data_IF_011642587048
#
_entry.id   IF_011642587048
#
_cell.length_a   1.000
_cell.length_b   1.000
_cell.length_c   1.000
_cell.angle_alpha   90.00
_cell.angle_beta   90.00
_cell.angle_gamma   90.00
#
_symmetry.space_group_name_H-M   'P 1'
#
loop_
_entity.id
_entity.type
_entity.pdbx_description
1 polymer ?
#
# COMPACT_ATOMS: atom_id res chain seq x y z
N UNK A 1 -33.79 11.13 25.39
CA UNK A 1 -32.49 9.83 24.52
C UNK A 1 -31.27 10.93 24.95
N UNK A 2 -30.60 9.74 25.53
CA UNK A 2 -29.15 10.43 25.66
C UNK A 2 -28.00 10.32 24.39
N UNK A 3 -27.11 11.64 23.27
CA UNK A 3 -26.58 11.03 23.04
C UNK A 3 -25.49 10.72 23.13
N UNK A 4 -24.54 8.84 23.82
CA UNK A 4 -23.53 8.75 23.26
C UNK A 4 -22.77 9.55 22.98
N UNK A 5 -21.64 10.29 23.68
CA UNK A 5 -20.40 10.97 23.24
C UNK A 5 -19.37 9.92 22.35
N UNK A 6 -19.82 9.72 20.85
CA UNK A 6 -19.03 8.97 19.99
C UNK A 6 -17.86 9.52 19.43
N UNK A 7 -16.74 9.35 20.34
CA UNK A 7 -15.33 10.00 19.71
C UNK A 7 -15.27 8.95 18.95
N UNK A 8 -14.20 9.50 17.64
CA UNK A 8 -13.66 9.35 16.75
C UNK A 8 -12.64 9.15 16.99
N UNK A 9 -12.10 7.58 16.92
CA UNK A 9 -11.27 6.89 17.01
C UNK A 9 -10.06 6.61 15.98
N UNK A 10 -9.13 7.64 16.32
CA UNK A 10 -7.76 7.76 15.12
C UNK A 10 -6.68 6.64 15.39
N UNK A 11 -6.27 5.56 14.42
CA UNK A 11 -5.36 4.29 14.29
C UNK A 11 -4.24 5.79 13.71
N UNK A 12 -3.07 5.08 14.17
CA UNK A 12 -1.50 5.40 13.69
C UNK A 12 -0.90 4.14 14.18
N UNK A 13 -0.01 4.56 13.42
CA UNK A 13 1.47 3.28 13.96
C UNK A 13 1.79 3.58 15.30
N UNK A 14 1.79 4.19 16.02
CA UNK A 14 2.25 4.72 17.78
C UNK A 14 0.69 3.99 18.75
N UNK A 15 -0.15 3.72 18.11
CA UNK A 15 -1.58 4.11 18.59
C UNK A 15 -2.70 3.18 17.38
N UNK A 16 -2.97 2.08 17.88
CA UNK A 16 -3.85 1.22 16.96
C UNK A 16 -4.42 0.25 17.91
N UNK A 17 -5.51 -0.66 17.22
CA UNK A 17 -6.19 -1.11 18.11
C UNK A 17 -6.26 -2.46 17.37
N UNK A 18 -5.82 -4.06 17.56
CA UNK A 18 -5.74 -5.01 17.15
C UNK A 18 -7.74 -5.22 16.87
N UNK A 19 -8.12 -5.22 15.64
CA UNK A 19 -9.62 -6.15 15.76
C UNK A 19 -9.63 -7.11 16.26
N UNK A 20 -11.03 -7.96 15.86
CA UNK A 20 -11.09 -9.42 16.47
C UNK A 20 -12.05 -10.03 15.70
N UNK A 21 -12.28 -11.21 15.44
CA UNK A 21 -13.05 -12.31 14.51
C UNK A 21 -13.51 -13.62 15.69
N UNK A 22 -14.99 -13.66 16.00
CA UNK A 22 -14.97 -14.82 16.11
C UNK A 22 -15.32 -15.54 15.31
N UNK A 23 -14.91 -16.74 14.96
CA UNK A 23 -14.78 -18.20 13.82
C UNK A 23 -15.06 -19.18 14.18
N UNK A 24 -16.37 -19.31 13.71
CA UNK A 24 -17.32 -20.80 14.28
C UNK A 24 -17.33 -21.59 13.16
N UNK A 25 -16.71 -22.58 13.36
CA UNK A 25 -16.79 -23.96 12.39
C UNK A 25 -16.26 -23.46 10.74
N UNK A 26 -15.17 -22.95 11.09
CA UNK A 26 -14.32 -22.49 9.89
C UNK A 26 -12.56 -22.14 10.24
N UNK A 27 -12.12 -22.29 9.61
CA UNK A 27 -10.16 -21.67 10.05
C UNK A 27 -10.40 -20.50 9.34
N UNK A 28 -9.76 -19.79 10.48
CA UNK A 28 -8.88 -18.40 10.64
C UNK A 28 -8.18 -17.80 9.56
N UNK A 29 -7.93 -18.26 8.50
CA UNK A 29 -6.66 -18.08 7.77
C UNK A 29 -7.97 -17.78 6.83
N UNK A 30 -9.15 -18.09 6.34
CA UNK A 30 -9.96 -17.35 5.60
C UNK A 30 -10.55 -15.89 5.76
N UNK A 31 -10.15 -15.24 6.72
CA UNK A 31 -10.42 -14.01 7.29
C UNK A 31 -9.58 -12.95 7.68
N UNK A 32 -9.11 -12.32 6.67
CA UNK A 32 -8.18 -10.72 7.15
C UNK A 32 -8.86 -10.08 8.06
N UNK A 33 -8.63 -10.00 9.64
CA UNK A 33 -9.02 -9.36 10.47
C UNK A 33 -7.78 -8.54 11.09
N UNK A 34 -6.68 -8.36 10.95
CA UNK A 34 -5.62 -7.49 11.17
C UNK A 34 -5.93 -5.76 10.93
N UNK A 35 -4.94 -5.02 11.75
CA UNK A 35 -4.87 -3.66 11.35
C UNK A 35 -4.03 -3.61 10.48
N UNK A 36 -4.18 -2.57 9.46
CA UNK A 36 -2.86 -1.99 8.74
C UNK A 36 -1.82 -1.23 9.72
N UNK A 37 -2.22 -0.58 10.50
CA UNK A 37 -0.92 -0.32 11.59
C UNK A 37 0.45 -1.55 11.74
N UNK A 38 -0.75 -2.41 12.58
CA UNK A 38 0.15 -3.74 12.91
C UNK A 38 0.54 -4.34 11.66
N UNK A 39 0.10 -4.38 10.59
CA UNK A 39 1.06 -5.20 9.71
C UNK A 39 2.10 -3.95 9.05
N UNK A 40 2.02 -2.85 8.92
CA UNK A 40 3.34 -1.99 8.93
C UNK A 40 4.07 -1.87 9.73
N UNK A 41 3.53 -2.44 10.80
CA UNK A 41 5.03 -2.34 12.35
C UNK A 41 5.60 -3.35 12.17
N UNK A 42 5.16 -4.96 11.40
CA UNK A 42 5.93 -5.36 11.16
C UNK A 42 6.49 -6.09 10.06
N UNK A 43 5.95 -5.02 9.06
CA UNK A 43 6.69 -5.11 7.35
C UNK A 43 8.00 -4.45 7.22
N UNK A 44 8.71 -5.18 6.27
CA UNK A 44 9.98 -4.72 5.86
C UNK A 44 9.39 -3.08 5.17
N UNK A 45 10.73 -2.30 4.73
CA UNK A 45 10.57 -0.52 4.29
C UNK A 45 9.58 -1.46 2.77
N UNK A 46 8.70 -0.42 2.51
CA UNK A 46 8.00 -0.73 1.32
C UNK A 46 7.79 -2.25 0.62
N UNK A 47 8.00 -3.06 1.42
CA UNK A 47 6.87 -4.23 1.23
C UNK A 47 5.38 -4.46 0.85
N UNK A 48 5.26 -4.62 0.41
CA UNK A 48 4.02 -4.99 -0.26
C UNK A 48 2.98 -5.80 0.01
N UNK A 49 2.84 -5.93 1.54
CA UNK A 49 1.90 -6.60 2.12
C UNK A 49 0.12 -7.09 1.84
N UNK A 50 -0.20 -8.38 1.29
CA UNK A 50 -1.42 -7.90 0.83
C UNK A 50 -2.61 -8.37 2.33
N UNK A 51 -3.06 -7.18 2.63
CA UNK A 51 -4.10 -7.71 3.37
C UNK A 51 -5.73 -7.78 2.88
N UNK A 52 -5.87 -7.69 1.78
CA UNK A 52 -7.32 -7.94 1.49
C UNK A 52 -7.45 -8.56 -0.13
N UNK A 53 -8.07 -9.91 -0.74
CA UNK A 53 -8.11 -10.26 -2.07
C UNK A 53 -9.37 -10.56 -2.23
N UNK A 54 -9.96 -9.72 -3.40
CA UNK A 54 -10.92 -10.44 -4.27
C UNK A 54 -10.43 -10.56 -5.78
N UNK A 55 -10.70 -11.85 -5.94
CA UNK A 55 -9.98 -12.61 -7.04
C UNK A 55 -8.49 -12.59 -7.63
N UNK A 56 -8.40 -11.24 -8.82
CA UNK A 56 -6.97 -10.33 -9.27
C UNK A 56 -6.80 -9.05 -8.07
N UNK A 57 -7.58 -8.77 -7.85
CA UNK A 57 -7.50 -7.43 -7.33
C UNK A 57 -7.24 -7.47 -5.31
N UNK A 58 -6.04 -6.75 -5.08
CA UNK A 58 -5.61 -6.96 -3.62
C UNK A 58 -5.30 -5.45 -3.04
N UNK A 59 -5.49 -5.49 -2.04
CA UNK A 59 -5.51 -4.11 -0.84
C UNK A 59 -4.16 -4.58 -0.49
N UNK A 60 -2.77 -3.97 -0.35
CA UNK A 60 -1.40 -4.38 0.28
C UNK A 60 -1.36 -2.81 1.03
N UNK A 61 -0.97 -3.13 2.77
CA UNK A 61 -0.43 -2.33 3.48
C UNK A 61 1.38 -2.44 3.35
N UNK A 62 1.87 -0.96 3.25
CA UNK A 62 3.06 -0.88 2.81
C UNK A 62 3.47 -0.19 4.05
N UNK A 63 4.59 -0.30 4.60
CA UNK A 63 5.69 0.57 6.24
C UNK A 63 6.01 1.64 4.87
N UNK A 64 6.47 2.68 5.11
CA UNK A 64 7.07 3.89 4.40
C UNK A 64 8.12 4.13 5.26
N UNK A 65 9.06 3.94 4.90
CA UNK A 65 10.61 4.50 5.49
C UNK A 65 11.44 3.97 4.56
N UNK A 66 12.03 5.68 4.84
CA UNK A 66 13.43 5.79 3.95
C UNK A 66 12.49 5.94 2.25
N UNK A 67 13.03 5.41 1.14
CA UNK A 67 12.77 5.71 -0.12
C UNK A 67 12.92 4.45 -0.41
N UNK A 68 11.42 4.42 -1.59
CA UNK A 68 11.60 3.05 -1.82
C UNK A 68 12.35 2.99 -3.50
N UNK A 69 12.32 1.66 -4.31
CA UNK A 69 12.54 1.62 -5.45
C UNK A 69 11.01 2.33 -6.53
N UNK A 70 12.02 2.62 -7.68
CA UNK A 70 11.04 2.75 -8.76
C UNK A 70 10.06 1.62 -9.26
N UNK A 71 9.07 2.01 -8.84
CA UNK A 71 7.92 1.08 -9.37
C UNK A 71 7.42 1.72 -10.98
N UNK A 72 6.29 0.56 -11.58
CA UNK A 72 5.22 1.17 -13.00
C UNK A 72 3.89 0.14 -12.55
N UNK A 73 2.99 -0.05 -13.32
CA UNK A 73 2.00 -1.15 -13.48
C UNK A 73 1.56 -0.68 -15.18
N UNK A 74 1.20 -1.87 -15.73
CA UNK A 74 0.39 -2.42 -16.68
C UNK A 74 -1.77 -1.54 -16.28
N UNK A 75 -1.69 -1.24 -15.08
CA UNK A 75 -2.94 -0.68 -14.64
C UNK A 75 -3.17 0.35 -14.02
N UNK A 76 -3.77 1.25 -13.66
CA UNK A 76 -4.02 2.47 -12.90
C UNK A 76 -3.66 1.45 -11.28
N UNK A 77 -3.27 2.44 -10.60
CA UNK A 77 -2.83 1.93 -9.33
C UNK A 77 -3.46 3.21 -8.30
N UNK A 78 -4.50 2.74 -7.26
CA UNK A 78 -4.76 3.81 -6.13
C UNK A 78 -3.64 3.72 -4.63
N UNK A 79 -3.41 4.72 -4.45
CA UNK A 79 -2.68 4.81 -2.68
C UNK A 79 -3.46 5.47 -1.95
N UNK A 80 -3.68 5.66 -0.83
CA UNK A 80 -3.90 6.10 0.37
C UNK A 80 -2.89 6.45 1.68
N UNK A 81 -2.11 7.54 2.05
CA UNK A 81 -1.67 7.89 3.34
C UNK A 81 -2.54 7.50 4.87
N UNK A 82 -1.86 6.47 5.24
CA UNK A 82 -2.98 6.24 6.42
C UNK A 82 -2.38 6.64 7.89
N UNK A 83 -0.92 6.89 7.46
CA UNK A 83 -0.32 7.69 8.92
C UNK A 83 0.89 8.08 8.23
N UNK A 84 1.61 9.28 8.67
CA UNK A 84 2.85 9.96 8.42
C UNK A 84 2.76 10.93 7.16
N UNK A 85 3.90 11.04 6.56
CA UNK A 85 4.32 12.22 5.55
C UNK A 85 4.96 11.39 4.71
N UNK A 86 4.61 11.23 3.67
CA UNK A 86 4.55 10.76 2.15
C UNK A 86 4.84 11.91 0.60
N UNK A 87 6.11 11.89 0.30
CA UNK A 87 6.49 12.20 -1.23
C UNK A 87 6.24 10.80 -2.18
N UNK A 88 5.59 11.59 -3.53
CA UNK A 88 5.25 10.83 -4.29
C UNK A 88 5.97 10.82 -5.56
N UNK A 89 7.66 10.61 -5.99
CA UNK A 89 8.00 11.17 -7.78
C UNK A 89 7.06 10.55 -8.46
N UNK A 90 6.79 11.34 -9.42
CA UNK A 90 6.40 10.53 -10.61
C UNK A 90 7.11 11.27 -12.12
N UNK A 91 7.54 10.04 -12.70
CA UNK A 91 8.09 10.01 -14.42
C UNK A 91 7.08 9.33 -15.17
N UNK A 92 6.38 10.18 -16.18
CA UNK A 92 5.80 9.77 -17.63
C UNK A 92 7.19 8.77 -18.18
N UNK A 93 6.68 7.52 -18.59
CA UNK A 93 7.72 6.56 -19.49
C UNK A 93 7.75 6.90 -20.90
N UNK A 94 8.72 6.91 -21.29
CA UNK A 94 8.91 7.31 -22.66
C UNK A 94 8.48 5.85 -23.63
N UNK A 95 8.90 4.54 -22.80
CA UNK A 95 7.98 3.43 -23.28
C UNK A 95 7.27 2.55 -22.66
N UNK A 96 6.17 2.96 -21.66
CA UNK A 96 5.52 2.31 -21.03
C UNK A 96 4.95 0.88 -21.24
N UNK A 97 4.53 0.63 -22.83
CA UNK A 97 4.45 -0.52 -23.14
C UNK A 97 5.33 -2.11 -22.92
N UNK A 98 6.73 -1.36 -23.28
CA UNK A 98 7.91 -2.62 -23.04
C UNK A 98 8.26 -2.78 -21.76
N UNK A 99 8.20 -1.64 -20.93
CA UNK A 99 8.16 -1.99 -19.49
C UNK A 99 7.13 -2.73 -18.89
N UNK A 100 6.06 -2.63 -18.60
CA UNK A 100 4.93 -2.64 -17.92
C UNK A 100 3.49 -3.27 -19.33
N UNK A 101 4.20 -4.38 -20.03
CA UNK A 101 2.77 -4.79 -20.82
C UNK A 101 2.06 -5.21 -20.27
N UNK A 102 0.93 -4.87 -21.16
CA UNK A 102 -0.27 -5.75 -20.63
C UNK A 102 -1.03 -7.06 -19.90
N UNK A 103 0.15 -7.95 -20.34
CA UNK A 103 0.04 -9.04 -19.76
C UNK A 103 0.82 -9.55 -18.61
N UNK A 104 1.47 -8.35 -17.86
CA UNK A 104 1.93 -8.44 -17.05
C UNK A 104 1.05 -7.91 -15.64
N UNK A 105 0.61 -8.42 -14.16
CA UNK A 105 0.12 -8.01 -13.36
C UNK A 105 0.54 -7.42 -12.77
N UNK A 106 -0.11 -7.01 -11.74
CA UNK A 106 0.69 -6.08 -10.48
C UNK A 106 1.98 -5.11 -10.98
N UNK A 107 2.80 -4.44 -9.85
CA UNK A 107 3.40 -3.46 -9.50
C UNK A 107 4.61 -3.94 -10.12
N UNK A 108 4.89 -3.02 -10.83
CA UNK A 108 6.62 -4.20 -11.35
C UNK A 108 7.79 -3.27 -11.06
N UNK A 109 8.82 -3.53 -10.36
CA UNK A 109 9.93 -2.90 -10.22
C UNK A 109 10.86 -2.55 -10.99
N UNK A 110 11.30 -1.52 -11.12
CA UNK A 110 12.46 -1.17 -11.90
C UNK A 110 13.74 -1.40 -11.60
N UNK A 111 14.78 -1.71 -12.47
CA UNK A 111 15.81 -2.19 -11.83
C UNK A 111 16.47 -0.46 -12.04
N UNK A 112 16.36 0.24 -12.79
CA UNK A 112 17.19 1.38 -12.96
C UNK A 112 16.54 2.34 -13.13
N UNK A 113 16.78 3.80 -12.23
CA UNK A 113 15.84 5.14 -13.09
C UNK A 113 14.73 4.91 -14.06
N UNK A 114 13.78 5.62 -14.29
CA UNK A 114 13.41 5.37 -14.97
C UNK A 114 13.32 6.40 -16.26
N UNK A 115 13.39 6.05 -17.20
CA UNK A 115 14.08 6.92 -18.45
C UNK A 115 12.66 7.57 -19.01
N UNK A 116 11.89 8.89 -19.01
CA UNK A 116 10.81 9.71 -19.42
C UNK A 116 11.04 11.14 -18.52
N UNK A 117 9.80 11.55 -19.02
CA UNK A 117 9.52 13.24 -18.71
C UNK A 117 8.90 13.38 -16.84
N UNK A 118 9.50 13.88 -16.15
CA UNK A 118 8.64 14.66 -14.61
C UNK A 118 7.78 15.04 -14.96
N UNK A 119 6.82 14.32 -14.16
CA UNK A 119 5.53 14.55 -14.13
C UNK A 119 5.55 15.32 -13.18
N UNK A 120 5.59 15.25 -12.04
CA UNK A 120 5.70 15.73 -10.83
C UNK A 120 5.74 15.47 -9.30
N UNK A 121 5.96 16.20 -8.12
CA UNK A 121 6.20 15.57 -7.05
C UNK A 121 4.65 15.70 -6.43
N UNK A 122 3.96 14.46 -6.11
CA UNK A 122 2.99 15.15 -4.92
C UNK A 122 3.43 14.72 -3.31
N UNK A 123 3.32 15.88 -1.74
CA UNK A 123 2.92 15.39 -1.28
C UNK A 123 2.12 15.45 -0.37
N UNK A 124 2.24 14.39 0.15
CA UNK A 124 0.78 13.58 1.10
C UNK A 124 0.88 13.44 2.42
N UNK A 125 -0.33 13.53 2.94
CA UNK A 125 -0.11 13.62 4.67
C UNK A 125 -1.09 12.34 5.18
N UNK A 126 -1.33 11.63 5.68
CA UNK A 126 -2.63 11.30 6.30
C UNK A 126 -3.97 11.40 5.70
N UNK A 127 -4.54 10.67 5.53
CA UNK A 127 -6.08 11.27 4.68
C UNK A 127 -5.94 11.65 3.19
N UNK A 128 -4.78 11.83 2.63
CA UNK A 128 -4.78 11.96 1.08
C UNK A 128 -4.69 10.40 0.42
N UNK A 129 -5.28 10.79 -0.81
CA UNK A 129 -4.95 10.03 -1.94
C UNK A 129 -4.82 10.55 -2.87
N UNK A 130 -3.71 9.40 -3.75
CA UNK A 130 -3.44 9.80 -4.94
C UNK A 130 -3.42 8.23 -5.84
N UNK A 131 -3.78 8.78 -7.06
CA UNK A 131 -3.69 7.94 -8.39
C UNK A 131 -2.50 7.85 -8.92
N UNK A 132 -1.82 6.71 -9.00
CA UNK A 132 -1.09 6.20 -9.79
C UNK A 132 -0.78 5.67 -11.05
N UNK A 133 -0.88 6.85 -12.19
CA UNK A 133 -1.76 6.33 -13.30
C UNK A 133 -0.65 5.28 -14.31
N UNK A 134 -1.34 4.74 -15.22
CA UNK A 134 -0.77 3.59 -16.12
C UNK A 134 0.05 4.55 -16.78
N UNK A 135 1.43 3.68 -17.10
CA UNK A 135 2.26 3.93 -18.43
C UNK A 135 3.26 5.65 -17.37
N UNK A 136 3.20 5.69 -15.62
CA UNK A 136 4.14 6.21 -15.27
C UNK A 136 4.39 5.47 -14.08
N UNK A 137 5.82 6.03 -13.96
CA UNK A 137 6.95 5.18 -12.84
C UNK A 137 6.91 6.13 -11.75
N UNK A 138 6.67 5.89 -10.48
CA UNK A 138 6.52 6.21 -9.08
C UNK A 138 7.40 5.37 -8.32
N UNK A 139 8.02 6.34 -7.03
CA UNK A 139 8.34 6.14 -6.13
C UNK A 139 8.37 7.06 -4.74
N UNK A 140 7.68 6.51 -3.75
CA UNK A 140 7.34 6.50 -2.45
C UNK A 140 8.53 7.61 -1.92
N UNK A 141 9.13 8.48 -1.26
CA UNK A 141 9.94 8.81 0.07
C UNK A 141 9.26 9.37 1.39
N UNK A 142 9.01 8.64 2.66
CA UNK A 142 9.02 9.22 3.50
C UNK A 142 9.41 10.30 4.06
N UNK A 143 8.85 11.23 4.66
CA UNK A 143 9.43 12.52 4.91
C UNK A 143 9.81 13.07 6.23
N UNK A 144 8.87 12.19 7.14
CA UNK A 144 8.41 12.89 8.43
C UNK A 144 8.61 11.43 9.35
N UNK A 145 9.27 10.54 9.55
CA UNK A 145 9.69 9.70 10.12
C UNK A 145 8.86 8.02 9.39
N UNK A 146 8.12 7.23 10.16
CA UNK A 146 8.09 5.95 9.64
C UNK A 146 6.26 6.43 9.08
N UNK A 147 5.58 5.85 8.07
CA UNK A 147 4.57 6.30 7.40
C UNK A 147 4.02 4.95 7.22
N UNK A 148 2.66 4.61 7.06
CA UNK A 148 1.66 3.34 6.65
C UNK A 148 1.12 4.30 5.45
N UNK A 149 0.81 3.14 4.31
CA UNK A 149 0.58 3.28 2.88
C UNK A 149 -0.69 2.23 2.48
N UNK A 150 -1.32 2.59 2.42
CA UNK A 150 -2.28 1.36 1.75
C UNK A 150 -2.27 1.40 0.23
N UNK A 151 -2.34 0.26 -0.79
CA UNK A 151 -2.31 0.34 -1.77
C UNK A 151 -2.82 -0.53 -2.57
N UNK A 152 -4.05 -0.26 -3.15
CA UNK A 152 -4.60 -0.94 -4.20
C UNK A 152 -4.54 -0.98 -5.83
N UNK A 153 -4.02 -2.08 -5.79
CA UNK A 153 -3.56 -2.56 -7.29
C UNK A 153 -4.27 -4.09 -7.82
N UNK A 154 -3.15 -4.59 -8.82
CA UNK A 154 -3.70 -6.27 -9.21
C UNK A 154 -2.43 -7.05 -8.49
N UNK A 155 -2.82 -8.22 -8.08
CA UNK A 155 -1.83 -9.20 -7.68
C UNK A 155 -0.77 -9.31 -8.24
N UNK A 156 0.72 -9.10 -8.01
CA UNK A 156 1.69 -9.38 -8.66
C UNK A 156 2.69 -10.60 -8.10
N UNK A 157 3.95 -10.15 -8.85
CA UNK A 157 4.86 -10.35 -8.25
C UNK A 157 5.99 -10.40 -7.46
N UNK A 158 5.07 -8.93 -6.74
CA UNK A 158 6.09 -8.08 -5.63
C UNK A 158 5.16 -7.90 -4.37
N UNK A 159 3.91 -8.77 -4.75
CA UNK A 159 2.67 -8.76 -3.64
C UNK A 159 3.07 -10.23 -2.72
N UNK A 160 2.95 -9.69 -1.69
CA UNK A 160 3.43 -10.87 -0.83
C UNK A 160 1.97 -11.28 0.74
N UNK A 161 2.04 -12.49 0.41
CA UNK A 161 0.83 -13.27 0.87
C UNK A 161 1.35 -13.72 2.63
N UNK A 162 1.88 -12.90 3.23
CA UNK A 162 2.41 -13.17 4.67
C UNK A 162 1.49 -12.83 5.83
N UNK A 163 0.01 -12.24 5.40
CA UNK A 163 -0.89 -11.58 6.99
C UNK A 163 -1.30 -12.71 7.86
N UNK A 164 -1.12 -13.87 7.76
CA UNK A 164 -1.99 -15.03 8.01
C UNK A 164 -0.21 -15.14 9.34
N UNK A 165 0.42 -14.53 9.30
CA UNK A 165 1.93 -14.69 9.85
C UNK A 165 1.85 -13.65 11.01
N UNK A 166 1.58 -12.18 10.61
CA UNK A 166 1.41 -11.52 11.13
C UNK A 166 -0.27 -11.45 11.75
N UNK A 167 -1.21 -11.54 11.32
CA UNK A 167 -2.71 -11.50 12.11
C UNK A 167 -2.79 -12.25 12.93
N UNK A 168 -2.57 -13.78 13.11
CA UNK A 168 -2.59 -14.80 13.49
C UNK A 168 -2.05 -15.33 15.21
N UNK A 169 -0.74 -14.81 15.53
CA UNK A 169 0.35 -14.39 16.46
C UNK A 169 -0.32 -13.68 17.64
#
# INVERSE_FOLDING_TARGET
MSFTDTKTVFGSLDSYVKGGIEVIDDDRRHYAFSNVFEVASLAKPYEKVVVGKNLRYVIETLRAEGTSDWFTASHDESVIVMDGSVEIDLVKLDDPERIAPAHIEGSIRLEAPPQGRRMGLMKLRRGHQALLPKGAAYRFRSTDGVGVLVLQTIHGPHSVEKWSEICLT
#
